data_IF_138010960221
#
_entry.id   IF_138010960221
#
_cell.length_a   1.000
_cell.length_b   1.000
_cell.length_c   1.000
_cell.angle_alpha   90.00
_cell.angle_beta   90.00
_cell.angle_gamma   90.00
#
_symmetry.space_group_name_H-M   'P 1'
#
loop_
_entity.id
_entity.type
_entity.pdbx_description
1 polymer ?
#
# COMPACT_ATOMS: atom_id res chain seq x y z
N UNK A 1 10.34 11.77 11.48
CA UNK A 1 10.86 10.70 10.82
C UNK A 1 10.93 10.19 10.18
N UNK A 2 11.25 9.80 8.59
CA UNK A 2 10.52 8.51 8.00
C UNK A 2 11.40 7.65 8.45
N UNK A 3 10.56 6.38 8.19
CA UNK A 3 11.20 5.11 9.10
C UNK A 3 11.32 4.01 7.86
N UNK A 4 12.69 3.32 7.81
CA UNK A 4 12.82 2.41 7.01
C UNK A 4 11.99 1.00 7.40
N UNK A 5 11.68 0.27 6.13
CA UNK A 5 10.44 -0.83 7.16
C UNK A 5 10.68 -1.62 5.57
N UNK A 6 11.05 -3.38 6.39
CA UNK A 6 10.77 -4.18 4.93
C UNK A 6 9.29 -4.58 5.26
N UNK A 7 8.98 -4.34 3.41
CA UNK A 7 7.42 -5.18 3.20
C UNK A 7 7.66 -6.38 2.20
N UNK A 8 6.84 -7.02 2.65
CA UNK A 8 6.42 -8.22 1.39
C UNK A 8 4.89 -7.69 1.11
N UNK A 9 5.12 -7.49 -0.03
CA UNK A 9 3.92 -6.81 -1.11
C UNK A 9 3.20 -8.30 -2.03
N UNK A 10 2.26 -8.92 -2.26
CA UNK A 10 1.57 -9.91 -2.81
C UNK A 10 0.65 -8.89 -4.07
N UNK A 11 1.23 -9.25 -5.04
CA UNK A 11 -0.43 -8.98 -6.11
C UNK A 11 -1.33 -9.98 -5.90
N UNK A 12 -2.57 -9.24 -5.74
CA UNK A 12 -3.95 -9.94 -5.83
C UNK A 12 -4.45 -10.24 -7.03
N UNK A 13 -4.16 -9.22 -7.95
CA UNK A 13 -4.96 -9.02 -9.15
C UNK A 13 -3.75 -8.58 -10.56
N UNK A 14 -4.54 -7.98 -11.70
CA UNK A 14 -3.39 -7.29 -12.39
C UNK A 14 -2.72 -8.59 -13.10
N UNK A 15 -1.63 -8.19 -14.10
CA UNK A 15 -1.25 -8.73 -14.92
C UNK A 15 -0.19 -10.20 -14.36
N UNK A 16 0.00 -9.82 -13.19
CA UNK A 16 0.49 -11.14 -12.72
C UNK A 16 0.14 -11.01 -10.69
N UNK A 17 -0.92 -11.69 -10.72
CA UNK A 17 -1.56 -12.22 -9.65
C UNK A 17 -0.86 -12.99 -8.24
N UNK A 18 -0.35 -13.78 -9.23
CA UNK A 18 1.12 -14.75 -8.09
C UNK A 18 2.02 -13.76 -7.65
N UNK A 19 2.37 -12.60 -8.31
CA UNK A 19 3.66 -11.77 -7.81
C UNK A 19 3.81 -11.53 -6.40
N UNK A 20 5.28 -11.72 -5.52
CA UNK A 20 4.92 -11.51 -4.15
C UNK A 20 6.39 -11.12 -4.34
N UNK A 21 6.91 -9.76 -3.81
CA UNK A 21 7.96 -9.17 -3.72
C UNK A 21 8.54 -8.95 -2.34
N UNK A 22 9.75 -9.15 -1.73
CA UNK A 22 10.19 -8.21 -0.47
C UNK A 22 10.97 -6.99 -1.16
N UNK A 23 10.65 -5.73 -0.41
CA UNK A 23 11.62 -4.98 -0.64
C UNK A 23 11.51 -4.26 0.47
N UNK A 24 12.06 -3.00 0.59
CA UNK A 24 12.17 -1.48 1.38
C UNK A 24 10.65 -0.28 1.17
N UNK A 25 10.18 -0.12 1.95
CA UNK A 25 9.29 0.92 2.20
C UNK A 25 9.96 1.90 3.44
N UNK A 26 9.39 3.30 2.97
CA UNK A 26 9.33 4.26 3.89
C UNK A 26 8.16 4.68 4.32
N UNK A 27 7.45 4.63 5.79
CA UNK A 27 6.91 4.94 6.28
C UNK A 27 6.85 6.56 7.08
N UNK A 28 6.11 7.09 7.49
CA UNK A 28 6.01 8.53 8.48
C UNK A 28 6.93 9.13 7.27
N UNK A 29 6.91 9.29 6.20
CA UNK A 29 7.27 10.49 5.00
C UNK A 29 7.03 11.72 5.37
N UNK A 30 5.65 11.96 5.72
CA UNK A 30 5.19 13.57 5.90
C UNK A 30 4.05 13.20 4.49
N UNK A 31 3.88 12.56 3.87
CA UNK A 31 3.25 12.26 2.85
C UNK A 31 1.39 11.79 3.29
N UNK A 32 0.65 12.82 2.93
CA UNK A 32 -0.62 12.74 3.39
C UNK A 32 -1.56 12.47 1.77
N UNK A 33 -2.37 11.63 2.35
CA UNK A 33 -3.19 11.13 0.96
C UNK A 33 -5.28 11.67 1.51
N UNK A 34 -5.55 11.85 0.67
CA UNK A 34 -7.34 11.96 1.33
C UNK A 34 -8.00 10.70 1.50
N UNK A 35 -7.30 9.34 1.15
CA UNK A 35 -7.86 8.01 1.31
C UNK A 35 -6.03 7.69 1.95
N UNK A 36 -6.70 6.68 2.49
CA UNK A 36 -4.91 5.33 2.46
C UNK A 36 -5.14 5.15 1.21
N UNK A 37 -3.39 5.15 1.14
CA UNK A 37 -2.75 4.70 -0.62
C UNK A 37 -1.32 4.68 -0.10
N UNK A 38 -0.87 3.86 -0.92
CA UNK A 38 0.40 3.65 -1.53
C UNK A 38 1.19 3.93 -2.70
N UNK A 39 2.00 4.45 -2.62
CA UNK A 39 2.98 4.56 -3.95
C UNK A 39 3.54 3.56 -4.37
N UNK A 40 3.86 3.12 -5.51
CA UNK A 40 4.77 2.39 -6.10
C UNK A 40 5.93 3.09 -7.40
N UNK A 41 7.08 2.72 -7.30
CA UNK A 41 7.85 2.74 -8.51
C UNK A 41 7.71 2.08 -9.64
N UNK A 42 7.29 2.59 -10.49
CA UNK A 42 7.26 2.17 -12.25
C UNK A 42 7.61 0.78 -12.12
N UNK A 43 9.04 0.65 -11.78
CA UNK A 43 9.80 -0.67 -12.24
C UNK A 43 9.15 -2.04 -11.06
N UNK A 44 8.53 -1.11 -10.00
CA UNK A 44 7.80 -2.22 -9.19
C UNK A 44 6.24 -2.68 -9.46
N UNK A 45 5.56 -1.32 -10.00
CA UNK A 45 4.34 -1.98 -10.32
C UNK A 45 4.56 -2.71 -11.42
N UNK A 46 5.31 -2.50 -12.96
CA UNK A 46 5.46 -3.47 -13.64
C UNK A 46 6.05 -4.88 -13.20
N UNK A 47 6.61 -5.31 -12.05
CA UNK A 47 7.01 -6.75 -11.42
C UNK A 47 5.78 -7.17 -10.69
N UNK A 48 4.73 -6.61 -10.45
CA UNK A 48 3.68 -6.77 -9.85
C UNK A 48 2.50 -7.02 -10.72
N UNK A 49 2.35 -6.77 -11.83
CA UNK A 49 1.62 -6.78 -13.06
C UNK A 49 0.73 -5.53 -12.65
N UNK A 50 1.36 -4.22 -11.93
CA UNK A 50 -0.03 -2.70 -12.50
C UNK A 50 1.02 -2.30 -13.22
N UNK A 51 1.53 -2.34 -13.90
CA UNK A 51 2.24 -1.28 -15.40
C UNK A 51 2.09 -2.14 -16.33
N UNK A 52 2.14 -2.06 -17.84
CA UNK A 52 1.16 -0.80 -18.31
C UNK A 52 -0.14 -0.51 -17.10
N UNK A 53 -0.23 0.84 -16.77
CA UNK A 53 -1.60 0.94 -15.73
C UNK A 53 -3.17 0.27 -16.59
N UNK A 54 -3.47 -0.62 -15.17
CA UNK A 54 -4.75 -1.22 -15.87
C UNK A 54 -5.61 -0.09 -16.34
N UNK A 55 -6.78 -0.97 -17.03
CA UNK A 55 -8.16 0.11 -17.79
C UNK A 55 -8.66 0.77 -16.86
N UNK A 56 -8.69 0.93 -15.18
CA UNK A 56 -9.75 1.29 -14.40
C UNK A 56 -8.66 2.18 -13.56
N UNK A 57 -7.21 2.22 -13.57
CA UNK A 57 -6.71 3.72 -13.22
C UNK A 57 -7.02 4.68 -13.66
N UNK A 58 -7.17 5.58 -12.47
CA UNK A 58 -7.07 7.06 -12.68
C UNK A 58 -5.83 7.55 -12.80
N UNK A 59 -5.72 8.60 -13.41
CA UNK A 59 -4.53 9.48 -14.01
C UNK A 59 -4.98 10.44 -12.66
N UNK A 60 -3.94 10.96 -12.11
CA UNK A 60 -4.29 11.41 -11.05
C UNK A 60 -2.45 12.50 -10.89
N UNK A 61 -2.99 13.72 -10.71
CA UNK A 61 -1.62 14.43 -10.44
C UNK A 61 -1.55 14.99 -8.80
N UNK A 62 0.04 15.04 -8.89
CA UNK A 62 -0.06 15.11 -7.21
C UNK A 62 1.45 16.19 -7.40
N UNK A 63 0.77 17.08 -6.33
CA UNK A 63 2.11 18.26 -5.55
C UNK A 63 2.88 17.68 -5.11
N UNK A 64 4.46 17.48 -5.40
CA UNK A 64 5.16 16.68 -4.73
C UNK A 64 6.82 18.17 -4.75
N UNK A 65 7.52 17.79 -3.62
CA UNK A 65 8.78 18.51 -3.22
C UNK A 65 9.14 18.74 -4.34
N UNK A 66 9.10 17.77 -5.82
CA UNK A 66 9.94 18.27 -6.61
C UNK A 66 8.97 19.35 -8.09
N UNK A 67 7.48 19.50 -8.08
CA UNK A 67 6.74 19.93 -8.44
C UNK A 67 5.48 18.63 -9.07
N UNK A 68 4.73 19.19 -9.72
CA UNK A 68 3.97 18.26 -10.38
C UNK A 68 4.06 16.65 -10.90
N UNK A 69 4.20 15.97 -10.57
CA UNK A 69 4.21 14.37 -10.73
C UNK A 69 2.42 13.95 -11.07
N UNK A 70 3.03 12.91 -12.00
CA UNK A 70 1.91 12.40 -12.80
C UNK A 70 1.73 10.68 -11.93
N UNK A 71 0.83 10.88 -11.37
CA UNK A 71 0.88 9.02 -11.21
C UNK A 71 -0.46 8.36 -12.08
N UNK A 72 -0.88 6.98 -11.82
CA UNK A 72 -1.83 6.41 -11.74
C UNK A 72 -2.46 5.47 -10.62
N UNK A 73 -3.19 6.00 -10.23
CA UNK A 73 -4.08 5.75 -8.95
C UNK A 73 -5.08 4.64 -9.69
N UNK A 74 -5.24 3.43 -8.72
CA UNK A 74 -5.83 2.24 -8.95
C UNK A 74 -6.51 2.15 -7.45
N UNK A 75 -8.05 2.39 -7.57
CA UNK A 75 -8.63 2.09 -6.12
C UNK A 75 -8.73 0.74 -5.43
N UNK A 76 -7.31 0.00 -5.25
CA UNK A 76 -7.87 -1.05 -4.14
C UNK A 76 -7.93 -1.25 -2.88
N UNK A 77 -7.77 0.18 -2.29
CA UNK A 77 -7.98 0.13 -0.64
C UNK A 77 -9.35 0.09 -0.51
N UNK A 78 -10.47 0.65 -0.98
CA UNK A 78 -11.68 0.08 -0.63
C UNK A 78 -11.93 -1.27 -0.46
N UNK A 79 -11.20 -1.78 -1.87
CA UNK A 79 -10.91 -3.60 -1.71
C UNK A 79 -10.49 -4.26 -0.65
N UNK A 80 -8.88 -3.41 -0.44
CA UNK A 80 -8.73 -4.64 0.29
C UNK A 80 -8.78 -5.14 1.61
N UNK A 81 -10.12 -4.44 2.61
CA UNK A 81 -10.92 -5.24 3.47
C UNK A 81 -10.09 -4.53 4.94
N UNK A 82 -9.46 -3.58 4.52
CA UNK A 82 -8.45 -3.36 6.25
C UNK A 82 -9.23 -2.71 7.16
N UNK A 83 -9.55 -3.23 8.53
CA UNK A 83 -10.60 -3.08 9.40
C UNK A 83 -9.59 -2.57 10.31
N UNK A 84 -9.54 -1.55 11.03
CA UNK A 84 -8.87 -1.18 12.04
C UNK A 84 -9.41 -1.63 13.21
N UNK A 85 -9.07 -2.16 13.83
CA UNK A 85 -9.84 -2.51 15.66
C UNK A 85 -9.58 -2.04 17.01
N UNK A 86 -8.20 -1.52 16.85
CA UNK A 86 -7.98 -0.56 17.77
C UNK A 86 -5.86 0.40 17.30
N UNK A 87 -5.85 1.21 16.61
CA UNK A 87 -5.04 1.52 16.60
C UNK A 87 -4.08 2.01 17.66
N UNK A 88 -4.14 2.25 18.62
CA UNK A 88 -3.08 1.96 20.00
C UNK A 88 -2.62 0.80 19.96
N UNK A 89 -3.07 -0.25 19.69
CA UNK A 89 -2.27 -1.80 20.12
C UNK A 89 -1.96 -2.23 18.92
N UNK A 90 -2.13 -1.86 17.23
CA UNK A 90 -1.90 -2.04 16.36
C UNK A 90 -3.21 -3.01 15.95
N UNK A 91 -4.14 -3.12 16.49
CA UNK A 91 -5.09 -4.33 15.98
C UNK A 91 -5.64 -3.84 14.52
N UNK A 92 -5.76 -4.90 13.99
CA UNK A 92 -7.15 -4.94 12.83
C UNK A 92 -6.61 -6.54 11.92
N UNK A 93 -8.16 -6.37 11.28
CA UNK A 93 -8.19 -7.64 10.31
C UNK A 93 -8.94 -6.97 9.23
N UNK A 94 -9.13 -8.33 8.22
CA UNK A 94 -9.51 -8.13 6.59
C UNK A 94 -10.88 -8.26 6.95
N UNK A 95 -11.63 -7.71 5.99
CA UNK A 95 -13.08 -7.58 6.01
C UNK A 95 -13.60 -9.54 5.65
N UNK A 96 -12.58 -9.78 5.57
CA UNK A 96 -12.71 -11.70 4.89
C UNK A 96 -12.43 -12.19 6.13
N UNK A 97 -11.48 -11.66 6.94
CA UNK A 97 -11.93 -12.80 8.32
C UNK A 97 -12.58 -13.02 9.13
N UNK A 98 -12.97 -13.37 9.70
CA UNK A 98 -13.87 -14.06 10.82
C UNK A 98 -13.95 -13.16 11.70
N UNK A 99 -15.39 -12.39 12.42
CA UNK A 99 -15.78 -11.48 13.56
C UNK A 99 -14.17 -11.77 14.40
N UNK A 100 -14.35 -12.50 14.71
CA UNK A 100 -12.65 -12.78 16.04
C UNK A 100 -12.15 -12.82 15.99
N UNK A 101 -11.06 -12.70 14.85
CA UNK A 101 -10.19 -12.95 14.21
C UNK A 101 -9.87 -11.54 14.24
N UNK A 102 -8.69 -11.38 14.90
CA UNK A 102 -7.88 -10.21 15.40
C UNK A 102 -6.28 -10.38 15.06
N UNK A 103 -5.56 -9.71 13.58
CA UNK A 103 -4.04 -9.52 13.60
C UNK A 103 -3.58 -8.39 14.52
N UNK A 104 -2.15 -8.50 14.08
CA UNK A 104 -1.12 -7.45 15.39
C UNK A 104 -0.23 -7.18 14.82
N UNK A 105 -0.34 -5.79 14.14
CA UNK A 105 0.77 -4.97 13.91
C UNK A 105 2.24 -5.71 14.78
N UNK A 106 3.35 -5.41 13.70
CA UNK A 106 4.73 -5.80 14.16
C UNK A 106 5.14 -4.72 14.99
N UNK A 107 5.40 -4.76 16.75
CA UNK A 107 6.26 -4.06 17.34
C UNK A 107 7.04 -3.36 16.99
N UNK A 108 7.73 -1.56 16.66
CA UNK A 108 8.81 -1.02 16.17
C UNK A 108 10.03 -2.12 16.53
N UNK A 109 10.81 -2.44 15.52
CA UNK A 109 12.20 -2.75 16.06
C UNK A 109 13.22 -1.32 15.66
N UNK A 110 13.47 -1.20 16.67
CA UNK A 110 14.79 -0.09 16.94
C UNK A 110 15.88 -0.43 16.56
N UNK A 111 16.84 -0.64 15.69
CA UNK A 111 17.98 -0.72 15.48
C UNK A 111 19.09 0.00 15.52
#
# INVERSE_FOLDING_TARGET
>A
MPVRVRVKIKSLMGLNPVASIETCSLLNTGYTGASPEVILPAKLAEKLGFWPPPNESVESTYDTAGGLARFYAHFVIGEMGIIILNAYKGFWRFESDPPERVRHGKRPEFW
#
